data_IF_388765755516
#
_entry.id   IF_388765755516
#
_cell.length_a   1.000
_cell.length_b   1.000
_cell.length_c   1.000
_cell.angle_alpha   90.00
_cell.angle_beta   90.00
_cell.angle_gamma   90.00
#
_symmetry.space_group_name_H-M   'P 1'
#
loop_
_entity.id
_entity.type
_entity.pdbx_description
1 polymer ?
#
# COMPACT_ATOMS: atom_id res chain seq x y z
N UNK A 1 -4.33 -1.19 -5.51
CA UNK A 1 -4.12 -1.22 -3.95
C UNK A 1 -4.33 -0.17 -3.68
N UNK A 2 -4.83 0.46 -2.43
CA UNK A 2 -5.23 1.30 -1.86
C UNK A 2 -5.46 1.06 -0.55
N UNK A 3 -6.09 1.86 0.55
CA UNK A 3 -5.72 1.74 2.50
C UNK A 3 -6.99 0.65 2.22
N UNK A 4 -6.42 0.01 3.48
CA UNK A 4 -7.42 -1.45 3.94
C UNK A 4 -7.50 -2.53 2.64
N UNK A 5 -6.69 -2.50 2.00
CA UNK A 5 -6.32 -3.10 0.73
C UNK A 5 -5.68 -4.70 1.63
N UNK A 6 -6.00 -6.02 1.68
CA UNK A 6 -4.84 -6.79 1.85
C UNK A 6 -4.03 -6.81 0.60
N UNK A 7 -3.09 -7.46 1.16
CA UNK A 7 -1.63 -7.16 0.30
C UNK A 7 -0.58 -8.68 0.02
N UNK A 8 -0.08 -8.92 -0.18
CA UNK A 8 0.60 -9.94 0.14
C UNK A 8 2.01 -9.34 -0.59
N UNK A 9 3.37 -9.75 0.63
CA UNK A 9 4.66 -9.20 -0.36
C UNK A 9 5.41 -10.62 -0.82
N UNK A 10 5.74 -9.86 -2.53
CA UNK A 10 6.55 -10.80 -3.52
C UNK A 10 8.31 -11.06 -3.47
N UNK A 11 8.56 -10.39 -2.33
CA UNK A 11 10.20 -9.94 -2.20
C UNK A 11 10.50 -10.80 -0.63
N UNK A 12 11.94 -10.83 -0.78
CA UNK A 12 12.47 -11.28 0.95
C UNK A 12 13.23 -10.31 1.21
N UNK A 13 13.23 -9.14 1.18
CA UNK A 13 13.33 -8.27 1.21
C UNK A 13 13.41 -7.86 2.98
N UNK A 14 12.46 -7.92 2.93
CA UNK A 14 11.90 -7.83 4.77
C UNK A 14 12.06 -8.75 5.71
N UNK A 15 12.47 -9.56 5.41
CA UNK A 15 12.70 -10.98 6.52
C UNK A 15 13.74 -10.39 7.71
N UNK A 16 14.46 -9.39 7.44
CA UNK A 16 14.96 -8.97 8.96
C UNK A 16 13.90 -8.26 9.85
N UNK A 17 12.84 -8.30 9.54
CA UNK A 17 11.86 -7.55 9.95
C UNK A 17 10.54 -8.64 10.38
N UNK A 18 11.11 -9.62 10.29
CA UNK A 18 10.12 -11.05 10.31
C UNK A 18 9.12 -11.13 8.70
N UNK A 19 9.00 -10.63 8.29
CA UNK A 19 8.19 -10.58 7.34
C UNK A 19 9.12 -11.29 5.99
N UNK A 20 7.98 -12.37 5.57
CA UNK A 20 8.92 -13.48 4.59
C UNK A 20 7.92 -13.23 3.30
N UNK A 21 8.63 -13.23 2.25
CA UNK A 21 7.80 -13.30 1.04
C UNK A 21 6.81 -14.45 1.00
N UNK A 22 5.22 -13.89 0.40
CA UNK A 22 4.32 -14.74 0.95
C UNK A 22 3.54 -14.18 2.10
N UNK A 23 4.05 -13.36 2.86
CA UNK A 23 3.17 -12.74 4.11
C UNK A 23 2.14 -11.87 3.59
N UNK A 24 0.90 -11.83 4.12
CA UNK A 24 -0.43 -11.54 4.01
C UNK A 24 -0.41 -10.71 5.10
N UNK A 25 -0.64 -9.13 4.68
CA UNK A 25 -0.96 -7.83 5.75
C UNK A 25 -1.68 -6.96 4.97
N UNK A 26 -2.26 -6.02 5.91
CA UNK A 26 -3.39 -5.05 5.54
C UNK A 26 -2.60 -3.57 5.75
N UNK A 27 -2.69 -2.77 4.22
CA UNK A 27 -2.32 -1.45 4.05
C UNK A 27 -3.30 -0.34 5.72
N UNK A 28 -2.66 0.25 6.01
CA UNK A 28 -3.04 0.97 7.55
C UNK A 28 -2.84 2.56 7.11
N UNK A 29 -1.91 2.87 6.26
CA UNK A 29 -1.64 4.74 5.75
C UNK A 29 -2.22 4.61 4.62
N UNK A 30 -3.15 5.82 4.59
CA UNK A 30 -3.97 6.10 3.55
C UNK A 30 -3.14 6.77 2.24
N UNK A 31 -1.87 7.21 2.41
CA UNK A 31 -0.79 7.97 1.91
C UNK A 31 -0.34 6.83 1.68
N UNK A 32 0.91 7.10 0.04
CA UNK A 32 2.22 6.34 -0.31
C UNK A 32 2.85 7.37 0.07
N UNK A 33 4.10 7.14 1.08
CA UNK A 33 5.42 8.03 1.28
C UNK A 33 6.57 7.46 0.68
N UNK A 34 7.47 8.13 0.32
CA UNK A 34 8.73 7.57 -0.51
C UNK A 34 8.50 6.23 -1.53
N UNK A 35 7.46 5.72 -2.02
CA UNK A 35 6.65 5.18 -2.84
C UNK A 35 6.91 3.33 -1.89
N UNK A 36 6.31 3.32 -0.61
CA UNK A 36 6.05 2.44 0.20
C UNK A 36 4.47 2.49 0.71
N UNK A 37 3.94 1.30 1.31
CA UNK A 37 3.20 1.31 1.87
C UNK A 37 3.27 0.88 3.39
N UNK A 38 2.25 1.57 4.41
CA UNK A 38 2.47 0.99 5.63
C UNK A 38 1.72 -0.25 5.89
N UNK A 39 2.58 -0.97 6.40
CA UNK A 39 1.48 -2.33 6.49
C UNK A 39 1.80 -3.38 7.08
N UNK A 40 0.54 -3.30 8.48
CA UNK A 40 0.64 -4.60 9.69
C UNK A 40 0.10 -5.76 8.92
N UNK A 41 1.12 -6.53 9.72
CA UNK A 41 0.96 -8.13 9.59
C UNK A 41 0.33 -8.99 11.19
N UNK A 42 -0.67 -9.73 11.02
CA UNK A 42 -1.07 -10.12 12.19
C UNK A 42 -1.21 -11.85 12.10
N UNK A 43 -1.03 -12.18 13.04
CA UNK A 43 -1.80 -13.46 13.53
C UNK A 43 -2.83 -14.19 13.24
N UNK A 44 -3.08 -15.15 13.15
CA UNK A 44 -4.80 -15.73 13.20
C UNK A 44 -5.14 -14.96 14.52
N UNK A 45 -4.61 -15.01 15.97
CA UNK A 45 -5.19 -14.59 16.55
C UNK A 45 -5.45 -13.28 17.20
N UNK A 46 -4.77 -12.54 15.77
CA UNK A 46 -5.47 -11.05 15.90
C UNK A 46 -3.95 -10.14 16.43
N UNK A 47 -2.93 -10.81 16.94
CA UNK A 47 -2.23 -10.01 17.24
C UNK A 47 -1.06 -9.42 16.28
N UNK A 48 -0.55 -8.49 16.40
CA UNK A 48 0.05 -7.50 15.02
C UNK A 48 2.11 -8.40 15.48
N UNK A 49 2.41 -9.10 14.81
CA UNK A 49 3.46 -9.05 14.87
C UNK A 49 4.84 -8.77 14.36
N UNK A 50 4.55 -7.99 13.17
CA UNK A 50 4.95 -6.82 12.50
C UNK A 50 3.97 -5.57 11.65
N UNK A 51 4.97 -4.63 11.86
CA UNK A 51 4.44 -3.32 11.06
C UNK A 51 5.60 -2.47 10.50
N UNK A 52 5.23 -2.67 9.06
CA UNK A 52 6.37 -2.06 7.95
C UNK A 52 6.33 -1.15 7.27
N UNK A 53 6.70 -0.47 6.32
CA UNK A 53 6.75 0.28 5.21
C UNK A 53 7.49 -0.94 4.16
N UNK A 54 6.39 -1.29 3.05
CA UNK A 54 6.89 -2.32 1.77
C UNK A 54 6.42 -1.75 0.76
N UNK A 55 7.76 -1.31 -0.11
CA UNK A 55 8.09 -0.80 -1.73
C UNK A 55 6.88 -1.46 -2.42
N UNK A 56 5.79 -0.61 -2.94
CA UNK A 56 4.56 -0.91 -3.90
C UNK A 56 5.11 -1.68 -5.15
N UNK A 57 6.25 -2.23 -5.27
CA UNK A 57 6.81 -3.41 -6.26
C UNK A 57 6.73 -4.32 -5.84
N UNK A 58 7.24 -4.59 -4.30
CA UNK A 58 6.98 -5.96 -3.45
C UNK A 58 6.10 -6.44 -2.84
N UNK A 59 4.42 -5.82 -3.22
CA UNK A 59 3.70 -5.84 -3.41
C UNK A 59 2.03 -6.83 -4.00
N UNK A 60 1.60 -7.79 -4.04
CA UNK A 60 -0.01 -7.67 -4.78
C UNK A 60 -0.98 -7.53 -4.09
N UNK A 61 -2.15 -7.52 -4.83
CA UNK A 61 -3.06 -7.15 -3.76
C UNK A 61 -3.90 -8.95 -3.74
N UNK A 62 -4.47 -9.13 -2.70
CA UNK A 62 -4.57 -10.31 -2.08
C UNK A 62 -6.49 -10.26 -2.43
N UNK A 63 -6.83 -9.30 -1.70
CA UNK A 63 -8.40 -9.15 -1.30
C UNK A 63 -8.57 -7.09 -1.38
N UNK A 64 -9.65 -6.72 -2.20
CA UNK A 64 -9.77 -5.42 -1.67
C UNK A 64 -10.25 -4.92 -1.49
N UNK A 65 -10.69 -3.68 -0.21
CA UNK A 65 -11.55 -3.67 0.61
C UNK A 65 -12.09 -2.56 -0.22
N UNK A 66 -13.60 -2.42 0.50
CA UNK A 66 -14.45 -1.99 0.18
C UNK A 66 -14.87 -0.06 -0.24
N UNK A 67 -13.61 0.23 0.50
CA UNK A 67 -13.50 1.83 0.61
C UNK A 67 -13.62 2.57 -0.45
N UNK A 68 -14.03 3.49 -0.69
CA UNK A 68 -14.34 4.25 -1.63
C UNK A 68 -13.24 5.79 -1.67
N UNK A 69 -12.86 6.61 -2.73
CA UNK A 69 -12.25 7.74 -2.83
C UNK A 69 -12.44 8.35 -1.60
N UNK A 70 -13.62 8.47 -1.66
CA UNK A 70 -13.99 9.33 -0.39
C UNK A 70 -13.66 9.25 0.88
N UNK A 71 -13.96 8.47 1.51
CA UNK A 71 -13.11 7.18 2.54
C UNK A 71 -11.56 7.42 2.59
N UNK A 72 -11.03 7.53 1.54
CA UNK A 72 -9.64 7.58 1.02
C UNK A 72 -9.01 9.29 1.50
N UNK A 73 -9.86 9.94 1.22
CA UNK A 73 -9.59 11.28 0.96
C UNK A 73 -9.78 12.15 2.36
N UNK A 74 -10.74 11.49 3.19
CA UNK A 74 -11.32 11.63 4.77
C UNK A 74 -9.97 11.49 5.71
N UNK A 75 -9.03 9.92 5.12
CA UNK A 75 -7.97 9.34 6.27
C UNK A 75 -6.71 10.19 5.43
N UNK A 76 -6.43 11.07 4.51
CA UNK A 76 -5.27 11.50 4.13
C UNK A 76 -5.02 12.94 4.57
N UNK A 77 -3.79 13.20 4.81
CA UNK A 77 -3.21 14.07 5.64
C UNK A 77 -4.16 15.17 5.19
N UNK A 78 -4.32 16.19 6.09
CA UNK A 78 -5.42 17.39 5.62
C UNK A 78 -6.35 17.68 4.51
N UNK A 79 -6.92 16.03 4.44
CA UNK A 79 -8.22 15.61 3.31
C UNK A 79 -7.21 16.23 1.96
N UNK A 80 -6.16 16.37 1.74
CA UNK A 80 -5.32 16.87 0.79
C UNK A 80 -5.42 15.62 -0.62
N UNK A 81 -6.28 15.97 -1.62
CA UNK A 81 -6.80 14.85 -2.77
C UNK A 81 -5.16 14.74 -3.56
N UNK A 82 -4.45 15.47 -3.41
CA UNK A 82 -3.44 15.66 -4.31
C UNK A 82 -1.77 14.50 -4.09
N UNK A 83 -2.14 14.03 -2.44
CA UNK A 83 -1.38 12.78 -2.08
C UNK A 83 -1.23 12.13 -2.55
N UNK A 84 -0.47 11.18 -3.35
CA UNK A 84 -0.34 9.87 -3.92
C UNK A 84 -0.90 8.85 -2.85
N UNK A 85 -1.98 7.94 -2.97
CA UNK A 85 -2.90 7.32 -2.07
C UNK A 85 -3.13 6.01 -2.77
N UNK A 86 -2.92 5.78 -4.15
CA UNK A 86 -3.34 4.34 -4.70
C UNK A 86 -2.34 3.80 -5.79
N UNK A 87 -2.49 2.48 -6.09
CA UNK A 87 -1.87 1.64 -7.48
C UNK A 87 -3.04 1.24 -8.37
N UNK A 88 -3.10 1.71 -9.47
CA UNK A 88 -4.02 1.26 -10.17
C UNK A 88 -3.07 1.25 -11.89
N UNK A 89 -3.17 -0.36 -12.38
CA UNK A 89 -2.95 -0.72 -13.46
C UNK A 89 -1.24 -0.41 -13.60
N UNK A 90 -0.46 -0.45 -12.61
CA UNK A 90 0.67 -0.28 -12.69
C UNK A 90 1.46 1.62 -12.10
N UNK A 91 0.62 2.48 -12.22
CA UNK A 91 0.55 4.00 -12.04
C UNK A 91 0.68 3.98 -10.03
N UNK A 92 1.28 4.49 -9.56
CA UNK A 92 0.65 5.43 -8.37
C UNK A 92 0.14 6.63 -8.62
N UNK A 93 -1.39 6.72 -8.51
CA UNK A 93 -2.01 7.73 -8.11
C UNK A 93 -2.04 8.96 -7.12
N UNK A 94 -2.75 10.03 -7.27
CA UNK A 94 -3.68 10.69 -6.56
C UNK A 94 -5.05 10.37 -6.42
N UNK A 95 -6.00 11.24 -5.67
CA UNK A 95 -6.92 11.18 -6.14
C UNK A 95 -7.83 12.26 -7.50
N UNK A 96 -6.94 13.52 -7.42
CA UNK A 96 -7.20 14.00 -8.55
C UNK A 96 -6.50 13.38 -10.46
N UNK A 97 -5.94 11.93 -10.20
CA UNK A 97 -5.69 11.10 -11.19
C UNK A 97 -4.38 11.54 -11.86
N UNK A 98 -3.40 11.98 -11.23
CA UNK A 98 -2.20 12.54 -11.65
C UNK A 98 -1.05 11.29 -11.91
N UNK A 99 -0.38 10.83 -12.09
CA UNK A 99 0.51 9.82 -11.97
C UNK A 99 1.84 10.13 -11.91
N UNK A 100 2.15 9.40 -10.57
CA UNK A 100 3.73 9.40 -9.99
C UNK A 100 4.90 9.03 -11.09
N UNK A 101 4.76 7.90 -11.47
CA UNK A 101 5.27 7.61 -12.54
C UNK A 101 5.10 7.83 -13.80
N UNK A 102 5.91 7.87 -14.67
CA UNK A 102 5.44 7.71 -16.31
C UNK A 102 5.03 6.39 -16.84
N UNK A 103 5.91 5.78 -16.54
CA UNK A 103 5.43 3.81 -17.16
C UNK A 103 4.74 2.93 -16.36
N UNK A 104 4.11 2.36 -16.66
CA UNK A 104 3.73 1.78 -15.86
C UNK A 104 4.55 0.19 -15.83
N UNK A 105 4.23 0.23 -13.82
CA UNK A 105 5.06 -0.50 -13.27
C UNK A 105 6.51 -0.47 -13.34
N UNK A 106 6.97 0.33 -13.62
CA UNK A 106 8.32 1.30 -13.51
C UNK A 106 8.42 2.45 -13.00
N UNK A 107 7.68 1.88 -11.85
CA UNK A 107 7.63 3.04 -10.38
C UNK A 107 8.36 4.39 -10.47
N UNK A 108 10.00 4.02 -11.27
CA UNK A 108 10.99 4.86 -10.43
C UNK A 108 11.07 5.95 -11.84
N UNK A 109 10.35 5.80 -13.14
CA UNK A 109 10.37 6.50 -14.45
C UNK A 109 9.91 7.95 -14.19
#
# INVERSE_FOLDING_TARGET
MKWLDQVRVTSDAYEKVGVKKGAIGTIILSEIRSYTFEVVFSLPDGRDYAETEIFVWDLEVVRSSNITDEDVLEDLPEHNPKWWCKVENGFILNLCGERKNKIAYDYKS
#
